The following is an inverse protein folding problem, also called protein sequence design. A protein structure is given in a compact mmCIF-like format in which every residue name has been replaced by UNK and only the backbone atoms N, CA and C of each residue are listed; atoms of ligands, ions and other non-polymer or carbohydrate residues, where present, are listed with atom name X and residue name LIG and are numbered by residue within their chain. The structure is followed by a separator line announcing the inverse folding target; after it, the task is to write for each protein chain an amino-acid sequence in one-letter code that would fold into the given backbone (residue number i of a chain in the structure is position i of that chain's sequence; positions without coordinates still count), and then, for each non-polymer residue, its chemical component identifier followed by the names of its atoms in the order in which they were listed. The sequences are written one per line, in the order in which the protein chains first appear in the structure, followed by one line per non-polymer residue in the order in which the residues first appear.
data_IF_586463312500
#
_entry.id   IF_586463312500
#
_cell.length_a   1.000
_cell.length_b   1.000
_cell.length_c   1.000
_cell.angle_alpha   90.00
_cell.angle_beta   90.00
_cell.angle_gamma   90.00
#
_symmetry.space_group_name_H-M   'P 1'
#
loop_
_entity.id
_entity.type
_entity.pdbx_description
1 polymer ?
#
# COMPACT_ATOMS: atom_id res chain seq x y z
N UNK A 1 5.83 -6.05 24.74
CA UNK A 1 4.40 -5.59 24.85
C UNK A 1 4.24 -6.59 23.49
N UNK A 2 3.94 -8.04 24.13
CA UNK A 2 3.54 -8.91 22.76
C UNK A 2 2.49 -8.48 21.82
N UNK A 3 2.31 -8.34 20.86
CA UNK A 3 1.27 -8.52 19.74
C UNK A 3 0.44 -9.94 19.87
N UNK A 4 -0.35 -10.10 20.63
CA UNK A 4 -1.29 -11.39 20.75
C UNK A 4 -1.92 -11.07 19.53
N UNK A 5 -1.62 -11.98 18.51
CA UNK A 5 -2.42 -12.06 17.43
C UNK A 5 -3.24 -13.49 18.00
N UNK A 6 -4.58 -13.14 17.60
CA UNK A 6 -5.57 -14.38 17.24
C UNK A 6 -5.30 -14.91 16.43
N UNK A 7 -4.87 -16.28 16.61
CA UNK A 7 -4.58 -17.54 15.21
C UNK A 7 -5.81 -17.54 14.34
N UNK A 8 -7.03 -16.73 14.68
CA UNK A 8 -7.96 -16.81 13.72
C UNK A 8 -8.29 -15.63 12.61
N UNK A 9 -7.39 -14.74 13.39
CA UNK A 9 -7.17 -13.23 12.83
C UNK A 9 -6.40 -13.10 11.56
N UNK A 10 -6.47 -12.55 10.32
CA UNK A 10 -6.12 -12.74 9.31
C UNK A 10 -4.17 -11.76 9.21
N UNK A 11 -3.41 -11.81 9.32
CA UNK A 11 -2.40 -10.63 9.89
C UNK A 11 -2.42 -9.36 8.95
N UNK A 12 -2.08 -8.81 9.93
CA UNK A 12 -1.99 -6.98 9.24
C UNK A 12 -0.60 -7.06 8.35
N UNK A 13 -0.85 -6.51 7.01
CA UNK A 13 0.29 -6.36 6.15
C UNK A 13 0.68 -4.75 6.08
N UNK A 14 1.90 -4.20 5.94
CA UNK A 14 2.68 -3.61 5.37
C UNK A 14 3.18 -3.59 4.51
N UNK A 15 2.89 -2.42 3.40
CA UNK A 15 3.90 -2.32 2.70
C UNK A 15 4.56 -1.45 2.24
N UNK A 16 5.25 -1.24 1.97
CA UNK A 16 6.84 -0.41 1.46
C UNK A 16 6.99 -0.53 0.02
N UNK A 17 7.05 0.95 -0.38
CA UNK A 17 6.90 1.42 -1.69
C UNK A 17 7.40 3.00 -1.90
N UNK A 18 8.82 3.19 -1.69
CA UNK A 18 9.44 4.64 -1.46
C UNK A 18 9.59 5.03 -2.88
N UNK A 19 9.56 4.34 -4.06
CA UNK A 19 10.07 4.87 -5.34
C UNK A 19 8.63 4.96 -6.32
N UNK A 20 8.21 6.25 -7.01
CA UNK A 20 7.47 6.73 -7.93
C UNK A 20 6.31 7.49 -7.16
N UNK A 21 5.65 7.77 -7.72
CA UNK A 21 4.43 8.31 -6.87
C UNK A 21 3.55 7.86 -6.19
N UNK A 22 2.94 7.15 -5.42
CA UNK A 22 2.13 6.31 -4.93
C UNK A 22 1.10 6.84 -4.35
N UNK A 23 -0.27 7.25 -5.08
CA UNK A 23 -1.54 7.91 -4.33
C UNK A 23 -2.49 7.13 -5.13
N UNK A 24 -3.96 7.10 -4.66
CA UNK A 24 -5.00 6.94 -4.98
C UNK A 24 -5.61 6.98 -6.56
N UNK A 25 -5.38 8.00 -6.87
CA UNK A 25 -4.50 8.43 -8.46
C UNK A 25 -3.62 8.83 -8.79
N UNK A 26 -2.62 8.12 -8.63
CA UNK A 26 -1.20 7.67 -9.12
C UNK A 26 -0.83 8.98 -10.70
N UNK A 27 -0.22 9.83 -10.79
CA UNK A 27 0.27 10.05 -12.05
C UNK A 27 0.83 9.37 -13.28
N UNK A 28 0.12 8.24 -13.74
CA UNK A 28 0.27 6.88 -14.47
C UNK A 28 1.61 7.81 -15.53
N UNK A 29 2.79 7.48 -15.96
CA UNK A 29 3.32 7.26 -17.12
C UNK A 29 4.19 8.45 -16.82
N UNK A 30 4.33 9.28 -15.34
CA UNK A 30 5.22 10.12 -14.51
C UNK A 30 6.61 9.18 -14.26
N UNK A 31 7.38 9.93 -14.10
CA UNK A 31 9.24 9.65 -13.57
C UNK A 31 8.52 8.66 -12.80
N UNK A 32 9.18 7.39 -12.51
CA UNK A 32 9.10 6.33 -11.58
C UNK A 32 7.63 5.96 -10.94
N UNK A 33 6.84 6.30 -12.04
CA UNK A 33 5.21 5.99 -11.51
C UNK A 33 4.86 5.66 -12.77
N UNK A 34 5.08 4.59 -12.58
CA UNK A 34 4.55 3.25 -13.72
C UNK A 34 4.04 1.53 -13.19
N UNK A 35 4.44 0.90 -13.86
CA UNK A 35 3.90 -0.75 -13.19
C UNK A 35 3.80 -1.50 -11.88
N UNK A 36 5.17 -0.59 -11.56
CA UNK A 36 5.62 -1.21 -9.86
C UNK A 36 3.96 -1.03 -9.13
N UNK A 37 3.94 0.78 -9.16
CA UNK A 37 2.69 1.76 -8.42
C UNK A 37 1.05 0.71 -8.83
N UNK A 38 1.25 0.14 -9.87
CA UNK A 38 0.08 -0.57 -10.43
C UNK A 38 -0.13 -1.86 -9.63
N UNK A 39 1.04 -2.39 -9.63
CA UNK A 39 1.16 -3.66 -8.89
C UNK A 39 0.94 -3.38 -7.52
N UNK A 40 1.52 -2.96 -6.67
CA UNK A 40 1.08 -2.06 -5.29
C UNK A 40 0.13 -2.15 -4.84
N UNK A 41 -0.96 -1.18 -6.28
CA UNK A 41 -2.04 -0.74 -5.60
C UNK A 41 -3.18 -2.16 -5.71
N UNK A 42 -3.23 -3.03 -6.73
CA UNK A 42 -3.70 -4.04 -7.03
C UNK A 42 -3.70 -5.37 -6.00
N UNK A 43 -2.08 -5.48 -5.70
CA UNK A 43 -1.91 -6.53 -4.56
C UNK A 43 -2.50 -6.06 -2.96
N UNK A 44 -2.22 -4.65 -2.94
CA UNK A 44 -3.05 -4.32 -1.43
C UNK A 44 -4.66 -4.43 -1.80
N UNK A 45 -5.33 -3.99 -2.62
CA UNK A 45 -6.44 -4.46 -2.80
C UNK A 45 -7.13 -5.82 -2.80
N UNK A 46 -6.34 -7.08 -3.68
CA UNK A 46 -6.25 -8.48 -3.47
C UNK A 46 -6.00 -8.79 -2.34
N UNK A 47 -5.31 -8.27 -1.42
CA UNK A 47 -4.94 -8.47 0.09
C UNK A 47 -6.02 -8.28 0.99
N UNK A 48 -6.59 -7.26 0.58
CA UNK A 48 -8.01 -6.74 1.20
C UNK A 48 -8.66 -7.80 1.23
N UNK A 49 -9.27 -8.11 -0.33
CA UNK A 49 -10.42 -9.25 -0.61
C UNK A 49 -10.58 -10.15 0.27
N UNK A 50 -9.09 -10.30 0.37
CA UNK A 50 -8.89 -12.05 1.15
C UNK A 50 -9.16 -11.76 2.47
N UNK A 51 -9.33 -10.49 3.34
CA UNK A 51 -9.47 -10.02 4.42
C UNK A 51 -8.33 -9.88 5.60
N UNK A 52 -7.33 -9.73 4.57
CA UNK A 52 -5.76 -8.53 5.59
C UNK A 52 -6.14 -7.34 5.43
N UNK A 53 -5.89 -6.23 6.40
CA UNK A 53 -5.33 -4.90 6.82
C UNK A 53 -4.59 -5.02 6.09
N UNK A 54 -4.34 -3.83 5.14
CA UNK A 54 -3.22 -3.60 4.64
C UNK A 54 -2.85 -2.03 4.33
N UNK A 55 -1.49 -1.32 4.81
CA UNK A 55 -1.10 0.13 5.10
C UNK A 55 0.07 -0.04 4.02
N UNK A 56 -0.27 0.85 3.40
CA UNK A 56 1.03 1.32 2.40
C UNK A 56 1.72 2.48 2.87
N UNK A 57 2.86 2.26 3.13
CA UNK A 57 3.83 3.54 3.29
C UNK A 57 4.81 3.54 1.83
N UNK A 58 4.46 5.04 1.83
CA UNK A 58 5.49 5.40 1.11
C UNK A 58 5.87 6.63 1.01
N UNK A 59 6.87 7.18 0.07
CA UNK A 59 6.89 8.85 0.28
C UNK A 59 5.92 9.93 0.28
N UNK A 60 5.44 10.54 0.91
CA UNK A 60 4.66 11.69 0.97
C UNK A 60 5.23 12.73 -0.01
N UNK A 61 4.48 12.77 -1.37
CA UNK A 61 4.84 14.47 -1.85
C UNK A 61 4.05 15.58 -1.90
N UNK A 62 4.50 17.17 -1.13
CA UNK A 62 3.76 18.28 -1.10
C UNK A 62 2.76 17.82 -0.37
N UNK A 63 1.70 17.93 -0.58
CA UNK A 63 0.16 18.11 -0.51
C UNK A 63 -0.30 17.01 -0.51
N UNK A 64 0.31 15.97 -0.39
CA UNK A 64 -0.60 14.74 -0.93
C UNK A 64 -1.22 14.02 -0.31
N UNK A 65 -2.63 13.93 -0.06
CA UNK A 65 -3.62 13.66 0.75
C UNK A 65 -3.41 12.23 1.51
N UNK A 66 -3.50 11.41 2.76
CA UNK A 66 -3.39 10.34 3.34
C UNK A 66 -4.54 9.87 3.58
N UNK A 67 -4.83 8.61 2.49
CA UNK A 67 -6.25 8.16 2.30
C UNK A 67 -5.94 6.30 2.68
#
# INVERSE_FOLDING_TARGET
MALQTDPHETPRIALVSTHGYVAAQPPLGAADTGGQVVYVLELAKKLAQLGHKVDIFTRRFEDQPEI
#
